data_IF_361494018002
#
_entry.id   IF_361494018002
#
_cell.length_a   1.000
_cell.length_b   1.000
_cell.length_c   1.000
_cell.angle_alpha   90.00
_cell.angle_beta   90.00
_cell.angle_gamma   90.00
#
_symmetry.space_group_name_H-M   'P 1'
#
loop_
_entity.id
_entity.type
_entity.pdbx_description
1 polymer ?
#
# COMPACT_ATOMS: atom_id res chain seq x y z
N UNK A 1 -5.62 15.36 -3.07
CA UNK A 1 -4.35 16.15 -3.09
C UNK A 1 -3.35 15.25 -2.80
N UNK A 2 -3.19 15.05 -1.94
CA UNK A 2 -1.91 13.94 -1.40
C UNK A 2 -1.88 12.48 -2.49
N UNK A 3 -2.70 12.27 -3.33
CA UNK A 3 -2.74 10.82 -3.71
C UNK A 3 -2.51 11.56 -5.12
N UNK A 4 -3.01 12.30 -5.92
CA UNK A 4 -2.46 13.11 -7.53
C UNK A 4 -0.90 13.51 -7.18
N UNK A 5 -0.07 14.08 -6.12
CA UNK A 5 0.73 14.61 -5.90
C UNK A 5 1.85 13.16 -5.51
N UNK A 6 1.67 12.48 -4.80
CA UNK A 6 2.16 11.22 -4.84
C UNK A 6 2.66 10.23 -6.42
N UNK A 7 1.33 10.17 -6.99
CA UNK A 7 1.44 9.41 -8.02
C UNK A 7 2.37 10.59 -9.46
N UNK A 8 2.35 11.89 -9.13
CA UNK A 8 3.19 12.57 -10.09
C UNK A 8 4.72 12.47 -9.63
N UNK A 9 4.71 12.42 -8.49
CA UNK A 9 6.12 12.45 -7.74
C UNK A 9 6.93 10.81 -8.10
N UNK A 10 6.09 9.71 -7.96
CA UNK A 10 6.71 8.37 -7.79
C UNK A 10 6.65 7.74 -9.68
N UNK A 11 5.64 8.85 -10.17
CA UNK A 11 5.29 7.90 -11.46
C UNK A 11 4.09 6.66 -11.33
N UNK A 12 4.02 6.36 -10.42
CA UNK A 12 3.54 5.05 -9.90
C UNK A 12 2.14 5.21 -9.35
N UNK A 13 1.35 4.25 -9.58
CA UNK A 13 -0.26 4.20 -9.12
C UNK A 13 -0.07 3.97 -7.73
N UNK A 14 -0.96 4.95 -6.71
CA UNK A 14 -1.59 4.40 -5.60
C UNK A 14 -2.65 3.81 -5.96
N UNK A 15 -2.75 2.62 -4.87
CA UNK A 15 -3.06 1.49 -4.89
C UNK A 15 -4.48 1.51 -3.86
N UNK A 16 -3.98 2.15 -2.37
CA UNK A 16 -4.22 2.23 -1.75
C UNK A 16 -4.16 3.20 -0.10
N UNK A 17 -4.96 4.10 0.41
CA UNK A 17 -4.64 4.74 1.40
C UNK A 17 -5.00 3.88 3.40
N UNK A 18 -4.14 4.45 3.86
CA UNK A 18 -4.12 4.40 5.49
C UNK A 18 -4.67 5.58 6.34
N UNK A 19 -6.02 5.76 6.65
CA UNK A 19 -6.00 7.10 7.21
C UNK A 19 -5.26 7.01 8.84
N UNK A 20 -5.17 8.98 9.03
CA UNK A 20 -4.61 8.49 10.59
C UNK A 20 -5.49 8.90 11.37
N UNK A 21 -5.54 8.84 12.59
CA UNK A 21 -6.29 8.34 13.74
C UNK A 21 -6.72 10.25 14.26
N UNK A 22 -8.05 10.24 13.86
CA UNK A 22 -8.26 11.82 14.02
C UNK A 22 -9.59 12.21 15.34
N UNK A 23 -8.76 12.97 15.87
CA UNK A 23 -8.99 13.41 17.28
C UNK A 23 -10.81 13.87 17.04
N UNK A 24 -11.06 14.51 15.94
CA UNK A 24 -12.51 14.81 15.99
C UNK A 24 -13.47 13.72 15.32
N UNK A 25 -12.89 12.44 15.05
CA UNK A 25 -14.14 11.75 14.54
C UNK A 25 -12.84 10.35 15.09
N UNK A 26 -12.90 10.42 16.45
CA UNK A 26 -12.35 9.76 17.39
C UNK A 26 -13.35 7.98 17.15
N UNK A 27 -14.43 8.17 17.32
CA UNK A 27 -15.54 7.17 17.57
C UNK A 27 -15.25 6.19 16.37
N UNK A 28 -14.96 6.45 15.00
CA UNK A 28 -15.11 6.20 13.24
C UNK A 28 -13.70 5.76 13.21
N UNK A 29 -12.59 6.23 14.14
CA UNK A 29 -11.43 5.54 13.54
C UNK A 29 -11.27 4.18 13.54
N UNK A 30 -11.69 3.65 13.33
CA UNK A 30 -11.43 1.64 13.54
C UNK A 30 -12.36 1.59 12.08
N UNK A 31 -13.63 2.18 11.97
CA UNK A 31 -14.33 1.39 11.13
C UNK A 31 -14.02 2.49 9.89
N UNK A 32 -13.39 3.53 9.89
CA UNK A 32 -12.51 3.90 8.61
C UNK A 32 -11.58 3.28 7.75
N UNK A 33 -10.37 3.03 8.84
CA UNK A 33 -9.58 2.08 8.56
C UNK A 33 -10.04 0.69 7.92
N UNK A 34 -11.32 -0.16 8.15
CA UNK A 34 -11.83 -1.21 8.21
C UNK A 34 -12.23 -0.63 6.65
N UNK A 35 -13.12 0.18 6.54
CA UNK A 35 -13.27 1.18 4.97
C UNK A 35 -11.85 0.48 4.43
N UNK A 36 -10.95 1.24 4.64
CA UNK A 36 -9.69 1.69 3.38
C UNK A 36 -9.49 0.43 3.45
N UNK A 37 -9.15 -0.73 4.53
CA UNK A 37 -8.39 -1.81 4.33
C UNK A 37 -9.24 -2.71 3.65
N UNK A 38 -10.38 -2.88 3.52
CA UNK A 38 -11.58 -3.40 2.49
C UNK A 38 -11.40 -2.87 1.47
N UNK A 39 -10.99 -1.66 0.63
CA UNK A 39 -10.56 -0.96 -0.62
C UNK A 39 -9.51 -1.48 -1.36
N UNK A 40 -8.71 -1.60 -0.14
CA UNK A 40 -7.06 -1.48 -0.22
C UNK A 40 -6.73 -3.39 -0.85
N UNK A 41 -7.64 -4.05 0.09
CA UNK A 41 -7.62 -5.95 -0.06
C UNK A 41 -8.50 -5.79 -1.55
N UNK A 42 -9.37 -5.35 -1.92
CA UNK A 42 -10.11 -5.54 -3.31
C UNK A 42 -9.27 -4.80 -4.20
N UNK A 43 -8.53 -3.73 -4.18
CA UNK A 43 -7.50 -3.45 -5.08
C UNK A 43 -6.50 -4.38 -5.36
N UNK A 44 -6.11 -5.07 -4.44
CA UNK A 44 -4.61 -5.98 -4.65
C UNK A 44 -5.22 -7.52 -5.43
N UNK A 45 -6.53 -8.27 -5.21
CA UNK A 45 -6.76 -9.32 -6.13
C UNK A 45 -6.89 -9.57 -7.48
N UNK A 46 -6.86 -8.24 -8.02
CA UNK A 46 -6.40 -8.63 -10.28
C UNK A 46 -5.13 -8.84 -9.91
N UNK A 47 -4.38 -8.98 -8.77
CA UNK A 47 -2.92 -9.01 -9.44
C UNK A 47 -2.41 -10.53 -8.76
N UNK A 48 -3.12 -11.71 -7.82
CA UNK A 48 -3.33 -12.49 -7.53
C UNK A 48 -3.20 -13.74 -8.42
N UNK A 49 -1.70 -13.91 -8.93
CA UNK A 49 -1.45 -15.42 -9.86
C UNK A 49 -2.79 -16.37 -9.56
N UNK A 50 -2.42 -17.22 -10.30
CA UNK A 50 -2.98 -18.62 -10.58
C UNK A 50 -2.18 -19.49 -9.73
N UNK A 51 -0.74 -19.28 -9.44
CA UNK A 51 -0.33 -20.14 -8.23
C UNK A 51 -0.28 -19.63 -7.01
N UNK A 52 0.21 -20.30 -6.05
CA UNK A 52 0.67 -20.56 -4.75
C UNK A 52 1.43 -20.85 -3.99
N UNK A 53 1.47 -20.16 -3.33
CA UNK A 53 0.93 -18.95 -2.14
C UNK A 53 1.12 -17.55 -3.76
N UNK A 54 0.23 -16.49 -3.54
CA UNK A 54 0.21 -15.72 -3.29
C UNK A 54 1.56 -14.38 -2.62
N UNK A 55 2.63 -14.12 -3.22
CA UNK A 55 3.54 -13.46 -2.69
C UNK A 55 3.44 -11.77 -2.69
N UNK A 56 3.27 -11.38 -1.88
CA UNK A 56 3.21 -9.90 -1.59
C UNK A 56 4.21 -9.01 -0.99
N UNK A 57 5.06 -8.57 -1.54
CA UNK A 57 6.21 -7.93 -0.75
C UNK A 57 5.71 -6.36 0.14
N UNK A 58 6.22 -6.15 1.09
CA UNK A 58 6.06 -4.81 1.51
C UNK A 58 7.17 -4.47 1.97
N UNK A 59 7.21 -2.94 1.50
CA UNK A 59 8.12 -2.16 1.95
C UNK A 59 7.77 -0.81 1.94
N UNK A 60 8.75 -0.26 2.66
CA UNK A 60 9.00 1.21 2.30
C UNK A 60 10.72 1.73 2.66
N UNK A 61 10.71 2.80 2.69
CA UNK A 61 12.14 3.52 2.72
C UNK A 61 11.99 3.89 3.68
N UNK A 62 12.13 4.51 4.76
CA UNK A 62 11.97 4.69 6.44
C UNK A 62 11.51 3.79 7.26
N UNK A 63 12.08 3.50 8.48
CA UNK A 63 11.40 2.59 9.22
C UNK A 63 10.67 3.77 10.14
N UNK A 64 9.41 3.29 10.40
CA UNK A 64 7.75 3.75 11.05
C UNK A 64 7.10 4.12 9.60
N UNK A 65 7.49 3.88 8.86
CA UNK A 65 5.93 4.47 7.57
C UNK A 65 4.69 3.67 7.45
N UNK A 66 4.84 2.60 8.27
CA UNK A 66 4.16 1.67 8.86
C UNK A 66 3.63 0.52 8.55
N UNK A 67 5.08 -0.10 7.45
CA UNK A 67 4.88 -1.65 6.77
C UNK A 67 4.15 -2.35 7.39
N UNK A 68 4.51 -2.45 8.69
CA UNK A 68 3.81 -3.70 9.50
C UNK A 68 2.57 -3.63 9.69
N UNK A 69 1.78 -2.09 10.07
CA UNK A 69 0.76 -1.89 10.38
C UNK A 69 0.01 -1.96 9.50
N UNK A 70 0.31 -1.93 8.13
CA UNK A 70 -0.59 -2.10 7.07
C UNK A 70 -0.59 -3.68 6.86
N UNK A 71 0.83 -4.11 7.20
CA UNK A 71 0.64 -6.20 6.55
C UNK A 71 -0.26 -6.86 7.83
N UNK A 72 -0.28 -6.64 9.04
CA UNK A 72 -1.10 -6.90 9.61
C UNK A 72 -2.91 -6.68 9.96
N UNK A 73 -3.26 -5.66 9.25
CA UNK A 73 -4.51 -4.66 9.07
C UNK A 73 -5.02 -6.03 7.40
N UNK A 74 -4.23 -5.77 6.33
CA UNK A 74 -4.20 -6.94 5.44
C UNK A 74 -4.28 -8.72 5.83
N UNK A 75 -3.48 -9.23 6.23
CA UNK A 75 -3.56 -10.66 7.23
C UNK A 75 -4.66 -10.64 8.00
N UNK A 76 -5.02 -10.19 8.82
CA UNK A 76 -6.41 -9.82 9.70
C UNK A 76 -7.44 -9.58 8.86
N UNK A 77 -7.42 -8.96 7.93
CA UNK A 77 -8.73 -8.67 6.92
C UNK A 77 -8.93 -9.83 6.10
N UNK A 78 -8.11 -10.40 5.24
CA UNK A 78 -7.68 -11.96 4.85
C UNK A 78 -8.45 -12.89 5.52
N UNK A 79 -7.88 -13.69 6.55
CA UNK A 79 -7.97 -14.28 7.79
C UNK A 79 -9.34 -14.31 8.16
N UNK A 80 -10.03 -13.01 8.39
CA UNK A 80 -11.63 -13.25 9.05
C UNK A 80 -12.21 -13.76 7.40
N UNK A 81 -11.55 -13.63 6.31
CA UNK A 81 -12.44 -14.10 5.10
C UNK A 81 -12.36 -15.39 4.97
N UNK A 82 -11.71 -16.01 5.87
CA UNK A 82 -11.24 -17.71 5.65
C UNK A 82 -9.98 -18.19 5.29
N UNK A 83 -9.28 -17.04 4.73
CA UNK A 83 -8.15 -17.46 3.90
C UNK A 83 -6.70 -17.76 4.75
N UNK A 84 -6.14 -18.83 4.67
CA UNK A 84 -4.84 -18.62 5.03
C UNK A 84 -3.44 -17.52 4.37
N UNK A 85 -3.54 -16.95 5.60
CA UNK A 85 -1.92 -15.89 5.12
C UNK A 85 -1.47 -15.66 6.17
N UNK A 86 -0.21 -15.79 5.56
CA UNK A 86 1.35 -15.68 6.13
C UNK A 86 1.90 -14.20 6.42
N UNK A 87 2.57 -13.70 7.47
CA UNK A 87 3.14 -12.42 7.43
C UNK A 87 4.45 -13.33 7.83
N UNK A 88 5.32 -12.77 7.50
CA UNK A 88 6.84 -12.79 7.81
C UNK A 88 7.49 -11.07 7.48
N UNK A 89 8.74 -11.53 8.69
CA UNK A 89 8.82 -10.38 9.16
C UNK A 89 10.47 -10.18 9.25
N UNK A 90 10.91 -9.39 8.55
CA UNK A 90 12.68 -9.17 9.00
C UNK A 90 12.96 -8.92 9.84
N UNK A 91 12.23 -8.88 11.18
CA UNK A 91 11.97 -8.68 12.70
C UNK A 91 12.31 -10.30 13.40
N UNK A 92 11.48 -11.08 12.99
CA UNK A 92 11.28 -12.34 13.49
C UNK A 92 11.52 -13.50 12.71
N UNK A 93 11.34 -13.77 11.01
CA UNK A 93 11.12 -14.80 10.96
C UNK A 93 12.49 -15.21 9.45
N UNK A 94 13.01 -13.89 9.38
CA UNK A 94 14.04 -13.92 8.56
C UNK A 94 15.26 -12.67 8.88
N UNK A 95 16.93 -12.62 8.93
CA UNK A 95 17.47 -12.26 8.75
C UNK A 95 18.40 -11.25 7.00
N UNK A 96 17.77 -10.03 7.04
CA UNK A 96 17.67 -9.57 5.85
C UNK A 96 19.88 -9.44 5.26
N UNK A 97 20.28 -9.85 6.40
CA UNK A 97 21.85 -10.11 5.84
C UNK A 97 22.44 -11.42 6.13
N UNK A 98 21.60 -12.52 6.18
CA UNK A 98 21.70 -13.86 5.95
C UNK A 98 22.30 -14.08 4.72
N UNK A 99 23.30 -15.11 4.27
CA UNK A 99 23.69 -15.62 3.22
C UNK A 99 22.30 -16.40 1.84
N UNK A 100 21.46 -16.81 3.14
CA UNK A 100 19.99 -17.55 2.73
C UNK A 100 19.23 -16.86 1.89
N UNK A 101 19.01 -15.44 2.60
CA UNK A 101 18.62 -14.05 2.56
C UNK A 101 19.03 -13.45 0.87
N UNK A 102 20.48 -13.07 0.81
CA UNK A 102 21.27 -12.20 -0.07
C UNK A 102 21.63 -13.29 -1.32
N UNK A 103 21.09 -14.42 -1.55
CA UNK A 103 21.35 -15.78 -2.42
C UNK A 103 20.29 -15.94 -3.32
N UNK A 104 19.31 -15.83 -2.78
CA UNK A 104 17.68 -16.26 -2.63
C UNK A 104 17.08 -15.52 -4.25
N UNK A 105 16.46 -16.94 -4.62
CA UNK A 105 15.81 -16.66 -5.89
C UNK A 105 14.20 -16.34 -5.80
N UNK A 106 13.44 -16.58 -4.67
CA UNK A 106 12.46 -16.93 -4.31
C UNK A 106 12.20 -16.86 -2.64
N UNK A 107 10.97 -16.85 -2.32
CA UNK A 107 10.45 -17.17 -0.76
C UNK A 107 10.64 -17.92 -0.49
N UNK A 108 10.61 -19.43 -0.76
CA UNK A 108 10.89 -20.76 -0.54
C UNK A 108 12.47 -20.96 -0.39
N UNK A 109 13.40 -20.41 -0.41
CA UNK A 109 14.84 -20.34 -0.33
C UNK A 109 15.45 -19.88 1.22
N UNK A 110 14.52 -19.00 1.83
CA UNK A 110 15.07 -18.36 2.98
C UNK A 110 13.50 -18.70 3.92
N UNK A 111 12.49 -18.90 3.97
CA UNK A 111 11.68 -18.92 4.61
C UNK A 111 10.20 -20.46 4.49
N UNK A 112 9.97 -21.04 5.39
CA UNK A 112 8.86 -22.13 5.31
C UNK A 112 7.83 -21.20 5.39
N UNK A 113 6.79 -21.67 4.34
CA UNK A 113 5.51 -20.64 4.10
C UNK A 113 4.81 -21.56 4.33
N UNK A 114 4.85 -23.09 4.79
CA UNK A 114 3.70 -23.91 5.33
C UNK A 114 2.55 -23.54 4.58
N UNK A 115 1.36 -24.03 4.58
CA UNK A 115 -0.23 -23.95 3.70
C UNK A 115 -0.73 -22.49 3.35
N UNK A 116 0.12 -21.18 3.57
CA UNK A 116 -0.61 -20.12 3.38
C UNK A 116 -1.12 -20.10 2.12
N UNK A 117 -1.92 -19.69 1.57
CA UNK A 117 -2.65 -19.64 0.35
C UNK A 117 -2.33 -17.43 -0.07
N UNK A 118 -1.93 -16.69 0.94
CA UNK A 118 -0.98 -15.89 0.67
C UNK A 118 -0.02 -15.40 1.72
N UNK A 119 0.91 -14.65 1.33
CA UNK A 119 1.99 -14.37 2.01
C UNK A 119 2.58 -13.05 1.97
N UNK A 120 2.50 -12.59 3.11
CA UNK A 120 2.98 -11.21 3.21
C UNK A 120 4.46 -10.63 3.85
N UNK A 121 5.18 -10.11 2.73
CA UNK A 121 6.61 -10.31 3.10
C UNK A 121 6.71 -8.89 3.59
N UNK A 122 7.50 -8.87 5.16
CA UNK A 122 7.35 -7.44 5.18
C UNK A 122 9.31 -6.97 5.56
N UNK A 123 9.62 -6.71 4.93
CA UNK A 123 11.21 -6.38 4.65
C UNK A 123 11.62 -5.21 5.16
N UNK A 124 13.12 -5.43 5.80
CA UNK A 124 13.67 -3.88 5.98
C UNK A 124 13.42 -2.72 5.57
N UNK A 125 13.54 -1.78 6.12
CA UNK A 125 13.58 -0.34 5.59
C UNK A 125 14.91 -0.34 3.98
N UNK A 126 14.31 0.40 3.07
CA UNK A 126 15.38 0.28 1.71
C UNK A 126 16.10 1.01 2.46
N UNK A 127 16.35 2.15 3.20
CA UNK A 127 17.82 2.96 3.36
C UNK A 127 18.32 2.51 4.54
N UNK A 128 17.98 0.97 4.75
CA UNK A 128 18.98 0.59 5.75
C UNK A 128 19.92 -0.53 4.97
N UNK A 129 18.52 -1.61 4.39
CA UNK A 129 19.36 -2.33 3.41
C UNK A 129 18.66 -2.87 2.03
N UNK A 130 19.26 -3.44 0.86
CA UNK A 130 18.06 -3.38 -0.30
C UNK A 130 18.26 -4.95 0.06
N UNK A 131 16.33 -4.88 -1.04
CA UNK A 131 16.00 -6.85 -1.11
C UNK A 131 16.57 -6.66 -2.29
N UNK A 132 17.21 -7.95 -2.57
CA UNK A 132 17.77 -9.26 -3.84
C UNK A 132 16.47 -8.70 -5.02
N UNK A 133 17.29 -8.14 -6.25
CA UNK A 133 16.20 -8.31 -7.12
C UNK A 133 15.57 -9.57 -7.24
N UNK A 134 15.90 -10.78 -7.59
CA UNK A 134 15.16 -12.19 -7.88
C UNK A 134 13.79 -12.02 -6.48
N UNK A 135 13.88 -11.59 -5.33
CA UNK A 135 12.75 -11.53 -4.60
C UNK A 135 11.97 -10.48 -5.08
N UNK A 136 12.09 -9.42 -5.42
CA UNK A 136 11.35 -8.77 -5.84
C UNK A 136 10.37 -8.76 -7.33
N UNK A 137 10.93 -9.38 -8.13
CA UNK A 137 10.59 -10.09 -9.40
C UNK A 137 9.49 -11.49 -9.48
N UNK A 138 10.18 -12.42 -8.15
CA UNK A 138 9.10 -13.65 -7.73
C UNK A 138 8.10 -13.10 -6.92
N UNK A 139 7.86 -12.23 -6.77
CA UNK A 139 6.37 -11.92 -5.75
C UNK A 139 5.21 -11.33 -6.70
N UNK A 140 3.90 -11.91 -6.51
CA UNK A 140 2.98 -11.11 -7.29
C UNK A 140 2.94 -9.80 -7.73
N UNK A 141 3.32 -9.29 -6.61
CA UNK A 141 3.33 -7.71 -6.46
C UNK A 141 4.53 -6.99 -5.41
N UNK A 142 5.16 -6.14 -5.86
CA UNK A 142 5.81 -5.27 -4.28
C UNK A 142 4.88 -4.24 -3.87
N UNK A 143 4.56 -3.68 -2.40
CA UNK A 143 3.65 -2.71 -2.16
C UNK A 143 4.85 -1.88 -1.11
N UNK A 144 4.89 -0.24 -1.92
CA UNK A 144 5.50 0.53 -1.41
C UNK A 144 4.57 1.65 -0.24
N UNK A 145 5.00 1.28 1.25
CA UNK A 145 4.32 1.90 2.24
C UNK A 145 4.79 3.54 2.60
N UNK A 146 4.34 4.37 2.47
CA UNK A 146 5.13 6.05 2.32
C UNK A 146 3.63 6.66 3.45
N UNK A 147 4.30 7.65 4.30
CA UNK A 147 3.70 8.19 5.31
C UNK A 147 3.54 9.54 4.37
N UNK A 148 1.86 9.50 4.03
CA UNK A 148 1.50 11.20 3.43
C UNK A 148 1.86 12.50 4.79
N UNK A 149 1.90 12.18 5.93
CA UNK A 149 2.78 13.16 6.73
C UNK A 149 3.93 13.31 6.49
N UNK A 150 4.37 12.56 6.31
CA UNK A 150 6.26 12.86 6.46
C UNK A 150 6.78 13.72 4.21
N UNK A 151 7.75 14.29 4.40
CA UNK A 151 8.25 14.51 3.03
C UNK A 151 8.82 13.66 2.43
N UNK A 152 8.19 13.42 1.33
CA UNK A 152 9.29 12.84 0.18
C UNK A 152 10.82 13.32 0.18
N UNK A 153 11.46 12.54 0.08
CA UNK A 153 13.10 13.16 0.25
C UNK A 153 13.57 12.79 -1.58
N UNK A 154 14.55 13.82 -1.35
CA UNK A 154 15.45 12.96 -3.06
C UNK A 154 15.94 11.37 -2.35
N UNK A 155 16.60 11.17 -1.85
CA UNK A 155 16.85 9.79 -0.92
C UNK A 155 15.86 9.22 -1.27
N UNK A 156 14.61 8.96 -0.96
CA UNK A 156 13.26 8.31 -0.63
C UNK A 156 13.00 8.59 -2.04
N UNK A 157 13.08 9.16 -3.24
CA UNK A 157 12.84 9.06 -4.47
C UNK A 157 13.85 8.08 -5.60
N UNK A 158 14.68 8.03 -4.91
CA UNK A 158 16.03 7.13 -5.71
C UNK A 158 16.26 5.74 -5.26
N UNK A 159 15.58 5.61 -4.49
CA UNK A 159 15.55 4.03 -3.17
C UNK A 159 14.03 3.39 -4.30
N UNK A 160 12.92 4.71 -4.31
CA UNK A 160 12.38 3.69 -5.00
C UNK A 160 11.96 3.66 -6.59
N UNK A 161 13.00 4.57 -7.20
CA UNK A 161 13.22 4.16 -8.68
C UNK A 161 14.08 2.81 -8.77
N UNK A 162 15.19 2.86 -7.70
CA UNK A 162 15.73 1.59 -8.12
C UNK A 162 15.24 0.28 -7.97
N UNK A 163 14.20 0.27 -6.52
CA UNK A 163 13.38 -0.61 -6.41
C UNK A 163 12.41 -0.80 -8.01
N UNK A 164 11.82 0.14 -8.26
CA UNK A 164 11.32 -0.06 -9.74
C UNK A 164 11.69 -0.78 -10.68
N UNK A 165 12.72 -0.32 -11.05
CA UNK A 165 13.97 -0.88 -11.49
C UNK A 165 14.07 -2.39 -11.61
N UNK A 166 14.57 -2.79 -10.84
CA UNK A 166 14.92 -4.28 -9.84
C UNK A 166 13.55 -5.12 -9.81
N UNK A 167 12.28 -4.41 -10.04
CA UNK A 167 10.78 -5.22 -10.03
C UNK A 167 10.66 -6.12 -11.24
N UNK A 168 11.70 -5.27 -12.13
CA UNK A 168 11.44 -5.93 -13.71
C UNK A 168 10.09 -5.69 -14.08
N UNK A 169 9.37 -6.93 -14.17
CA UNK A 169 7.37 -6.94 -14.75
C UNK A 169 6.72 -6.83 -13.27
N UNK A 170 7.23 -7.53 -12.44
CA UNK A 170 6.49 -7.30 -11.22
C UNK A 170 6.21 -5.98 -10.83
N UNK A 171 4.53 -6.04 -10.69
CA UNK A 171 3.98 -4.76 -10.31
C UNK A 171 4.10 -3.96 -8.91
N UNK A 172 4.79 -2.93 -9.22
CA UNK A 172 5.03 -1.87 -7.90
C UNK A 172 3.83 -0.75 -8.09
N UNK A 173 3.62 -0.62 -6.38
CA UNK A 173 2.26 0.03 -6.22
C UNK A 173 2.67 0.93 -4.80
N UNK A 174 2.14 2.33 -5.12
CA UNK A 174 2.05 2.86 -3.57
C UNK A 174 0.71 2.25 -2.42
N UNK A 175 0.86 2.55 -1.13
CA UNK A 175 0.07 2.29 -0.14
C UNK A 175 0.43 4.13 0.46
N UNK A 176 -0.19 4.62 0.87
CA UNK A 176 -0.32 5.81 1.33
C UNK A 176 -1.03 5.50 2.69
N UNK A 177 0.19 5.90 3.81
CA UNK A 177 -0.40 5.82 5.03
C UNK A 177 -0.32 7.28 5.87
N UNK A 178 -0.66 7.49 7.20
CA UNK A 178 -1.27 8.21 7.81
C UNK A 178 -1.98 9.54 7.13
N UNK A 179 -2.88 9.44 6.15
CA UNK A 179 -3.47 9.96 5.57
C UNK A 179 -4.49 10.93 6.04
N UNK A 180 -4.95 11.99 5.90
CA UNK A 180 -6.25 13.04 6.17
C UNK A 180 -7.51 12.19 5.91
N UNK A 181 -8.33 12.84 6.42
CA UNK A 181 -9.82 11.94 6.32
C UNK A 181 -10.07 12.43 4.96
N UNK A 182 -10.25 13.41 4.76
CA UNK A 182 -10.74 14.01 3.31
C UNK A 182 -9.98 13.43 2.56
N UNK A 183 -8.62 13.56 2.33
CA UNK A 183 -7.82 12.27 1.36
C UNK A 183 -8.29 10.78 1.30
N UNK A 184 -8.60 10.42 2.33
CA UNK A 184 -9.11 9.13 2.47
C UNK A 184 -10.15 9.32 1.79
N UNK A 185 -11.91 10.06 2.44
CA UNK A 185 -13.14 10.27 1.56
C UNK A 185 -12.79 9.96 0.27
N UNK A 186 -11.62 11.22 -0.55
CA UNK A 186 -11.18 10.98 -1.87
C UNK A 186 -11.33 9.58 -2.50
N UNK A 187 -10.88 9.12 -1.95
CA UNK A 187 -10.09 7.34 -2.12
C UNK A 187 -11.10 6.50 -1.97
N UNK A 188 -11.98 6.35 -0.72
CA UNK A 188 -12.68 5.24 -0.21
C UNK A 188 -14.19 5.78 -0.45
N UNK A 189 -14.37 6.62 -0.96
CA UNK A 189 -15.75 7.23 -0.86
C UNK A 189 -16.25 7.36 1.00
N UNK A 190 -17.35 8.29 1.19
CA UNK A 190 -17.28 9.11 2.17
C UNK A 190 -17.58 8.43 3.75
N UNK A 191 -16.80 8.44 4.41
CA UNK A 191 -16.09 8.00 5.99
C UNK A 191 -17.39 8.46 6.81
N UNK A 192 -17.48 7.48 8.00
CA UNK A 192 -18.42 7.97 9.18
C UNK A 192 -18.02 9.40 9.68
N UNK A 193 -19.11 9.81 10.45
CA UNK A 193 -20.30 9.62 10.25
C UNK A 193 -21.01 10.31 9.16
N UNK A 194 -21.93 9.51 8.81
CA UNK A 194 -23.34 9.51 7.33
C UNK A 194 -24.20 10.44 7.91
N UNK A 195 -24.04 11.81 8.64
CA UNK A 195 -25.03 12.69 8.41
C UNK A 195 -25.48 13.22 7.22
N UNK A 196 -26.47 13.56 7.38
CA UNK A 196 -27.24 14.06 5.62
C UNK A 196 -26.47 15.20 5.14
N UNK A 197 -26.32 16.14 6.52
CA UNK A 197 -25.37 17.61 5.85
C UNK A 197 -23.72 16.93 4.83
N UNK A 198 -23.16 16.17 5.53
CA UNK A 198 -21.92 15.80 4.87
C UNK A 198 -22.37 15.09 3.61
N UNK A 199 -23.37 14.53 3.45
CA UNK A 199 -23.51 13.71 2.45
C UNK A 199 -23.57 14.43 1.26
N UNK A 200 -24.10 15.66 1.48
CA UNK A 200 -24.78 16.87 0.53
C UNK A 200 -23.36 17.51 0.26
N UNK A 201 -22.79 17.98 0.90
CA UNK A 201 -21.40 18.29 1.08
C UNK A 201 -20.35 17.91 0.05
N UNK A 202 -20.13 16.58 0.37
CA UNK A 202 -20.07 15.34 -0.58
C UNK A 202 -20.40 15.15 -1.69
N UNK A 203 -21.08 15.64 -2.03
CA UNK A 203 -22.05 15.54 -3.65
C UNK A 203 -21.53 16.57 -4.22
N UNK A 204 -21.68 17.77 -3.96
CA UNK A 204 -21.38 19.27 -4.12
C UNK A 204 -19.74 18.94 -4.69
N UNK A 205 -19.08 18.58 -3.52
CA UNK A 205 -17.39 18.08 -3.83
C UNK A 205 -17.09 17.46 -5.27
N UNK A 206 -17.84 16.28 -5.36
CA UNK A 206 -18.29 15.58 -6.81
C UNK A 206 -18.33 16.24 -8.21
N UNK A 207 -19.65 17.17 -7.81
CA UNK A 207 -19.96 17.97 -8.96
C UNK A 207 -19.23 19.19 -9.43
N UNK A 208 -18.15 19.43 -8.29
CA UNK A 208 -17.50 20.23 -8.49
C UNK A 208 -15.73 19.53 -9.39
N UNK A 209 -15.52 19.14 -9.18
CA UNK A 209 -14.50 17.64 -10.03
C UNK A 209 -15.03 17.64 -11.38
N UNK A 210 -16.41 17.24 -11.79
CA UNK A 210 -16.38 16.85 -13.31
C UNK A 210 -17.02 18.43 -14.09
N UNK A 211 -16.82 19.49 -13.45
CA UNK A 211 -16.76 20.66 -14.32
C UNK A 211 -15.60 21.26 -14.69
N UNK A 212 -14.71 20.48 -13.64
CA UNK A 212 -13.04 21.07 -14.11
C UNK A 212 -12.81 19.59 -14.86
N UNK A 213 -12.97 19.03 -15.30
CA UNK A 213 -12.47 18.09 -16.78
C UNK A 213 -12.84 18.55 -17.76
N UNK A 214 -14.58 18.88 -17.96
CA UNK A 214 -15.01 19.37 -18.93
C UNK A 214 -14.29 20.93 -19.67
N UNK A 215 -14.09 21.46 -18.78
CA UNK A 215 -13.45 22.84 -19.28
C UNK A 215 -12.16 22.48 -20.03
N UNK A 216 -11.24 21.58 -19.63
CA UNK A 216 -10.01 21.38 -20.43
C UNK A 216 -9.99 20.43 -21.76
N UNK A 217 -10.95 20.30 -21.93
CA UNK A 217 -11.20 19.55 -23.31
C UNK A 217 -11.82 20.03 -24.57
N UNK A 218 -12.45 21.44 -24.53
CA UNK A 218 -12.89 22.62 -24.88
C UNK A 218 -11.60 23.34 -25.23
N UNK A 219 -10.80 23.08 -24.82
CA UNK A 219 -9.62 24.86 -25.40
C UNK A 219 -8.28 23.90 -25.88
N UNK A 220 -8.53 23.17 -26.54
CA UNK A 220 -7.61 22.16 -27.56
C UNK A 220 -8.14 21.52 -28.70
N UNK A 221 -8.68 22.78 -29.35
CA UNK A 221 -9.17 22.80 -30.85
C UNK A 221 -8.37 24.33 -31.32
#
# INVERSE_FOLDING_TARGET
RDRIRAERITGRKVLGVMPRNSRRYRPFNQQAKEIAMHCLAKALVPYFGREKPVVINILSTEEGDGKHFVAQYLRDYWQKSGLKVGLLSYREEFNCRSESYLLANNLTDYCQVGDAMIVLVVHQPLTEESVPSPLLESANLNLMIARSDRTWTTIDQEVFEKVGEQSGETPLFLVLNQTAWDVTEDFTGLLPPYSRFRRWLYRLSQLGLTARDTKKNESGV
#
